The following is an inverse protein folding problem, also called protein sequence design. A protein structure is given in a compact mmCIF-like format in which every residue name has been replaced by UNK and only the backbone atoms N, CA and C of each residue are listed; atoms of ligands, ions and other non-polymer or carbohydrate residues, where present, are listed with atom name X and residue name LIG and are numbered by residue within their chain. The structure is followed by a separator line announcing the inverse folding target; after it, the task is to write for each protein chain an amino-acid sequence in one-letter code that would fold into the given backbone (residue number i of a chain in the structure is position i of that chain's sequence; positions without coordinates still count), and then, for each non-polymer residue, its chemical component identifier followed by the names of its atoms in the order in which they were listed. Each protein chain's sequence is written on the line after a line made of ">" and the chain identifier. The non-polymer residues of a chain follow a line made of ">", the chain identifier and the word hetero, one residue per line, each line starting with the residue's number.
data_IF_624539590526
#
_entry.id   IF_624539590526
#
_cell.length_a   1.000
_cell.length_b   1.000
_cell.length_c   1.000
_cell.angle_alpha   90.00
_cell.angle_beta   90.00
_cell.angle_gamma   90.00
#
_symmetry.space_group_name_H-M   'P 1'
#
loop_
_entity.id
_entity.type
_entity.pdbx_description
1 polymer ?
#
# COMPACT_ATOMS: atom_id res chain seq x y z
N UNK A 1 87.58 -20.68 18.68
CA UNK A 1 87.10 -20.59 17.46
C UNK A 1 85.17 -20.85 17.24
N UNK A 2 84.83 -19.44 17.11
CA UNK A 2 83.30 -19.61 16.40
C UNK A 2 82.59 -19.72 15.53
N UNK A 3 81.53 -20.44 15.46
CA UNK A 3 80.50 -19.58 15.09
C UNK A 3 79.74 -19.33 16.17
N UNK A 4 78.73 -18.04 16.27
CA UNK A 4 77.42 -18.28 16.54
C UNK A 4 76.11 -18.28 15.24
N UNK A 5 75.13 -19.09 15.71
CA UNK A 5 73.94 -18.80 14.77
C UNK A 5 73.23 -18.42 16.09
N UNK A 6 72.76 -16.91 15.07
CA UNK A 6 71.49 -16.19 15.57
C UNK A 6 70.21 -16.93 14.86
N UNK A 7 69.31 -16.83 15.70
CA UNK A 7 67.72 -17.58 15.63
C UNK A 7 67.05 -16.46 16.31
N UNK A 8 66.45 -15.81 15.03
CA UNK A 8 65.46 -14.22 14.94
C UNK A 8 64.00 -15.24 15.86
N UNK A 9 63.53 -14.21 16.74
CA UNK A 9 62.20 -14.55 17.18
C UNK A 9 61.42 -14.01 16.43
N UNK A 10 60.41 -14.52 15.90
CA UNK A 10 59.46 -14.13 14.74
C UNK A 10 58.31 -14.10 15.94
N UNK A 11 57.97 -12.28 16.28
CA UNK A 11 57.15 -12.01 16.48
C UNK A 11 55.74 -11.87 15.96
N UNK A 12 54.82 -12.81 16.04
CA UNK A 12 53.08 -13.14 15.49
C UNK A 12 52.39 -11.65 16.07
N UNK A 13 52.27 -10.26 15.21
CA UNK A 13 51.63 -9.22 15.87
C UNK A 13 50.13 -9.85 15.43
N UNK A 14 49.56 -10.86 15.86
CA UNK A 14 47.60 -10.70 15.71
C UNK A 14 47.15 -9.61 15.67
N UNK A 15 47.44 -9.03 14.76
CA UNK A 15 46.45 -7.73 14.75
C UNK A 15 45.06 -7.80 14.60
N UNK A 16 44.11 -8.29 15.61
CA UNK A 16 42.99 -7.95 16.25
C UNK A 16 42.51 -6.95 15.26
N UNK A 17 41.54 -7.47 13.66
CA UNK A 17 40.62 -6.58 13.34
C UNK A 17 39.37 -6.45 13.78
N UNK A 18 39.40 -5.89 14.93
CA UNK A 18 38.26 -4.74 15.12
C UNK A 18 37.92 -3.96 13.93
N UNK A 19 36.37 -5.21 13.59
CA UNK A 19 35.63 -4.70 12.78
C UNK A 19 34.88 -3.64 13.37
N UNK A 20 35.07 -2.78 12.56
CA UNK A 20 34.47 -1.68 12.94
C UNK A 20 32.75 -1.93 12.70
N UNK A 21 32.03 -2.17 13.32
CA UNK A 21 30.40 -2.39 12.93
C UNK A 21 30.18 -0.67 13.02
N UNK A 22 29.79 -0.33 11.77
CA UNK A 22 29.75 0.73 11.20
C UNK A 22 27.69 1.20 11.62
N UNK A 23 27.58 2.00 12.36
CA UNK A 23 26.12 2.10 13.00
C UNK A 23 25.23 1.82 11.51
N UNK A 24 24.21 0.80 11.42
CA UNK A 24 23.01 0.74 10.65
C UNK A 24 22.35 1.88 10.77
N UNK A 25 22.61 2.85 10.25
CA UNK A 25 22.17 4.01 10.34
C UNK A 25 20.94 4.55 9.56
N UNK A 26 20.83 4.20 8.38
CA UNK A 26 20.17 4.33 7.15
C UNK A 26 18.79 4.16 7.56
N UNK A 27 17.75 5.03 7.56
CA UNK A 27 16.55 4.53 8.02
C UNK A 27 15.89 4.38 6.19
N UNK A 28 14.64 3.26 6.88
CA UNK A 28 13.74 2.56 5.83
C UNK A 28 13.16 3.71 4.51
N UNK A 29 13.58 3.72 3.87
CA UNK A 29 13.17 4.17 2.40
C UNK A 29 12.65 3.87 1.55
N UNK A 30 12.09 4.66 0.40
CA UNK A 30 11.75 3.72 -0.72
C UNK A 30 13.00 3.22 -2.21
N UNK A 31 13.00 2.38 -2.36
CA UNK A 31 14.60 2.03 -2.95
C UNK A 31 13.83 1.46 -4.82
N UNK A 32 12.60 1.85 -4.51
CA UNK A 32 12.33 1.58 -6.28
C UNK A 32 11.52 2.56 -6.69
N UNK A 33 11.96 3.04 -8.14
CA UNK A 33 10.14 4.79 -8.22
C UNK A 33 9.12 3.88 -9.04
N UNK A 34 8.17 4.12 -9.42
CA UNK A 34 6.81 4.19 -10.18
C UNK A 34 6.90 3.66 -11.51
N UNK A 35 6.29 2.57 -11.66
CA UNK A 35 6.28 1.91 -13.01
C UNK A 35 5.04 2.59 -13.69
N UNK A 36 5.49 3.97 -14.22
CA UNK A 36 4.87 4.65 -14.67
C UNK A 36 3.90 4.50 -16.37
N UNK A 37 2.44 4.18 -16.56
CA UNK A 37 2.61 3.76 -17.81
C UNK A 37 1.29 4.93 -18.25
N UNK A 38 0.21 4.35 -18.83
CA UNK A 38 -0.94 5.16 -19.55
C UNK A 38 -2.21 4.67 -19.20
N UNK A 39 -2.89 5.48 -19.01
CA UNK A 39 -4.63 4.73 -18.60
C UNK A 39 -5.76 4.19 -20.04
N UNK A 40 -4.91 4.45 -21.06
CA UNK A 40 -5.39 3.87 -22.79
C UNK A 40 -4.53 2.72 -22.73
N UNK A 41 -3.50 2.15 -22.62
CA UNK A 41 -2.87 1.05 -22.61
C UNK A 41 -3.29 -0.68 -22.16
N UNK A 42 -4.57 -0.51 -21.67
CA UNK A 42 -5.05 -1.86 -21.05
C UNK A 42 -4.24 -2.49 -20.43
N UNK A 43 -2.97 -1.65 -20.03
CA UNK A 43 -2.21 -2.61 -18.78
C UNK A 43 -1.92 -1.74 -17.69
N UNK A 44 -2.34 -2.52 -16.16
CA UNK A 44 -2.27 -2.05 -15.19
C UNK A 44 -1.25 -1.12 -14.95
N UNK A 45 -0.71 0.20 -13.84
CA UNK A 45 0.35 1.00 -14.53
C UNK A 45 0.11 1.96 -13.31
N UNK A 46 1.01 2.49 -12.83
CA UNK A 46 1.09 3.94 -12.05
C UNK A 46 0.93 4.63 -12.92
N UNK A 47 0.01 5.54 -12.77
CA UNK A 47 -0.70 6.74 -13.38
C UNK A 47 -1.48 7.62 -12.56
N UNK A 48 -1.49 9.14 -12.67
CA UNK A 48 -2.21 10.50 -12.50
C UNK A 48 -2.49 10.85 -13.61
N UNK A 49 -3.64 11.01 -13.95
CA UNK A 49 -4.34 11.13 -15.32
C UNK A 49 -5.68 12.24 -14.44
N UNK A 50 -5.16 13.73 -13.89
CA UNK A 50 -6.23 14.40 -13.93
C UNK A 50 -5.82 14.70 -12.33
N UNK A 51 -5.21 14.08 -11.53
CA UNK A 51 -5.00 14.38 -9.97
C UNK A 51 -3.81 15.61 -10.22
N UNK A 52 -4.85 16.67 -9.21
CA UNK A 52 -3.77 17.69 -8.49
C UNK A 52 -2.75 17.61 -7.72
N UNK A 53 -1.83 18.45 -7.98
CA UNK A 53 -0.51 18.37 -6.69
C UNK A 53 -1.20 17.27 -5.11
N UNK A 54 -0.74 16.81 -4.18
CA UNK A 54 -1.49 15.95 -3.67
C UNK A 54 -1.39 17.76 -2.15
N UNK A 55 -0.86 18.68 -2.55
CA UNK A 55 -0.67 19.54 -1.43
C UNK A 55 -2.31 20.83 -1.80
N UNK A 56 -2.62 20.56 -2.57
CA UNK A 56 -3.97 21.41 -3.45
C UNK A 56 -5.25 20.56 -2.90
N UNK A 57 -5.41 19.56 -2.14
CA UNK A 57 -6.04 18.32 -1.45
C UNK A 57 -6.15 19.39 0.09
N UNK A 58 -7.91 20.03 0.17
CA UNK A 58 -7.67 20.38 1.85
C UNK A 58 -8.29 19.08 2.44
N UNK A 59 -8.66 18.04 1.95
CA UNK A 59 -9.39 16.98 2.66
C UNK A 59 -9.02 15.08 1.90
N UNK A 60 -8.38 14.89 2.55
CA UNK A 60 -8.48 12.99 2.13
C UNK A 60 -9.25 12.30 2.65
N UNK A 61 -10.43 11.60 1.79
CA UNK A 61 -11.23 10.42 2.10
C UNK A 61 -10.45 9.45 2.18
N UNK A 62 -10.24 8.47 3.22
CA UNK A 62 -9.50 7.10 3.07
C UNK A 62 -10.66 6.15 3.49
N UNK A 63 -10.74 5.25 2.31
CA UNK A 63 -11.76 3.61 2.42
C UNK A 63 -10.79 2.39 2.27
N UNK A 64 -10.90 1.55 2.84
CA UNK A 64 -9.82 0.20 3.02
C UNK A 64 -10.14 -0.66 4.63
N UNK A 65 -9.20 -0.93 4.37
CA UNK A 65 -8.91 -2.43 5.75
C UNK A 65 -8.51 -1.51 6.73
N UNK A 66 -7.50 -2.93 7.52
CA UNK A 66 -6.57 -2.89 8.26
C UNK A 66 -4.80 -1.99 7.86
N UNK A 67 -5.26 -1.84 6.82
CA UNK A 67 -3.55 -0.73 6.15
C UNK A 67 -4.11 0.52 6.08
N UNK A 68 -5.86 0.76 5.48
CA UNK A 68 -5.68 2.00 6.16
C UNK A 68 -6.31 2.31 7.51
N UNK A 69 -6.82 1.66 7.97
CA UNK A 69 -7.42 1.78 9.42
C UNK A 69 -6.35 1.91 10.77
N UNK A 70 -5.11 1.76 10.60
CA UNK A 70 -4.32 1.15 11.67
C UNK A 70 -4.18 0.10 12.42
N UNK A 71 -3.78 -0.83 11.69
CA UNK A 71 -2.97 -2.18 12.38
C UNK A 71 -1.71 -2.15 12.84
N UNK A 72 -1.14 -1.53 12.58
CA UNK A 72 0.55 -0.71 12.59
C UNK A 72 1.52 0.14 14.45
N UNK A 73 2.48 -0.07 14.37
CA UNK A 73 3.34 0.25 15.30
C UNK A 73 3.15 1.86 15.32
N UNK A 74 2.75 2.47 14.29
CA UNK A 74 2.73 4.17 13.97
C UNK A 74 1.55 4.44 13.43
N UNK A 75 1.72 5.79 12.55
CA UNK A 75 1.11 6.02 11.08
C UNK A 75 0.49 5.35 10.50
N UNK A 76 -0.68 4.89 9.66
CA UNK A 76 -0.86 4.36 8.12
C UNK A 76 -0.45 5.44 7.29
N UNK A 77 -0.29 4.90 6.03
CA UNK A 77 0.11 5.55 4.87
C UNK A 77 -0.71 6.68 4.67
N UNK A 78 -2.16 6.28 5.21
CA UNK A 78 -2.84 7.85 5.12
C UNK A 78 -2.94 9.19 5.63
N UNK A 79 -2.32 8.41 6.84
CA UNK A 79 -1.65 9.36 7.88
C UNK A 79 -0.80 10.09 7.41
N UNK A 80 0.21 9.63 7.10
CA UNK A 80 1.40 10.15 6.58
C UNK A 80 1.13 10.89 5.23
N UNK A 81 0.61 10.62 4.59
CA UNK A 81 0.05 11.18 2.96
C UNK A 81 -0.73 12.35 3.54
N UNK A 82 -2.05 13.08 4.61
CA UNK A 82 -2.30 14.21 4.93
C UNK A 82 -1.00 14.70 5.50
N UNK A 83 -0.61 14.20 6.96
CA UNK A 83 0.31 15.25 7.42
C UNK A 83 1.23 15.74 6.60
N UNK A 84 1.97 15.22 5.35
CA UNK A 84 2.85 15.50 4.99
C UNK A 84 2.45 16.95 3.67
N UNK A 85 0.67 17.05 4.10
CA UNK A 85 0.22 18.05 3.01
C UNK A 85 -0.30 18.67 3.99
N UNK A 86 -0.63 19.09 4.85
CA UNK A 86 -1.43 19.27 5.98
C UNK A 86 -3.57 19.43 5.92
N UNK A 87 -3.40 18.03 5.18
CA UNK A 87 -4.82 17.76 4.83
C UNK A 87 -5.83 17.33 5.86
N UNK A 88 -7.08 17.71 6.08
CA UNK A 88 -7.64 16.26 7.53
C UNK A 88 -7.82 15.64 6.48
N UNK A 89 -7.68 14.14 7.50
CA UNK A 89 -8.23 13.27 7.20
C UNK A 89 -9.44 12.81 7.43
N UNK A 90 -9.99 11.76 6.29
CA UNK A 90 -11.45 11.72 7.25
C UNK A 90 -11.17 10.15 7.01
N UNK A 91 -10.89 9.14 7.54
CA UNK A 91 -10.47 7.66 7.84
C UNK A 91 -11.55 6.65 8.14
N UNK A 92 -12.09 6.04 6.66
CA UNK A 92 -13.27 4.70 7.44
C UNK A 92 -12.66 3.33 7.35
N UNK A 93 -11.02 3.42 6.92
CA UNK A 93 -10.64 2.14 6.89
C UNK A 93 -10.91 1.35 8.17
N UNK A 94 -11.02 -0.17 8.09
CA UNK A 94 -11.58 -0.91 9.18
C UNK A 94 -10.99 -2.40 9.13
N UNK A 95 -10.41 -2.78 10.06
CA UNK A 95 -9.56 -4.54 9.71
C UNK A 95 -10.83 -5.40 9.31
N UNK A 96 -10.16 -6.11 8.67
CA UNK A 96 -10.76 -7.27 8.34
C UNK A 96 -12.54 -6.80 6.98
N UNK A 97 -12.22 -5.41 6.64
CA UNK A 97 -13.24 -4.87 5.47
C UNK A 97 -12.45 -5.89 3.84
N UNK A 98 -13.74 -6.12 3.51
CA UNK A 98 -13.92 -6.62 1.77
C UNK A 98 -14.91 -5.66 1.24
N UNK A 99 -14.43 -5.67 -0.32
CA UNK A 99 -15.62 -4.91 -0.98
C UNK A 99 -17.74 -4.94 -0.43
N UNK A 100 -17.80 -5.94 -0.45
CA UNK A 100 -18.92 -6.42 -0.57
C UNK A 100 -19.13 -8.49 0.81
N UNK A 101 -19.34 -7.99 1.80
CA UNK A 101 -19.35 -9.36 2.58
C UNK A 101 -20.60 -10.30 2.19
N UNK A 102 -21.45 -9.59 1.44
CA UNK A 102 -22.46 -10.90 0.49
C UNK A 102 -21.78 -11.51 -0.62
N UNK A 103 -20.83 -11.48 -1.24
CA UNK A 103 -20.13 -11.69 -2.10
C UNK A 103 -19.37 -13.57 -1.23
N UNK A 104 -19.31 -13.15 0.24
CA UNK A 104 -18.40 -14.08 0.43
C UNK A 104 -19.35 -14.77 1.87
N UNK A 105 -20.78 -15.48 1.73
CA UNK A 105 -21.90 -15.73 2.19
C UNK A 105 -21.00 -16.99 3.05
N UNK A 106 -20.40 -17.66 2.90
CA UNK A 106 -20.45 -19.01 3.74
C UNK A 106 -18.91 -18.24 4.41
N UNK A 107 -18.11 -17.20 4.61
CA UNK A 107 -17.29 -17.08 5.33
C UNK A 107 -17.45 -16.15 6.37
N UNK A 108 -17.76 -16.93 7.83
CA UNK A 108 -18.33 -16.52 9.04
C UNK A 108 -17.65 -15.37 9.56
N UNK A 109 -16.17 -15.36 9.52
CA UNK A 109 -15.37 -14.29 9.26
C UNK A 109 -15.34 -13.23 9.05
N UNK A 110 -15.86 -12.75 7.71
CA UNK A 110 -16.05 -11.89 6.95
C UNK A 110 -17.61 -11.49 7.26
N UNK A 111 -18.58 -12.42 7.48
CA UNK A 111 -19.85 -11.79 7.91
C UNK A 111 -19.92 -10.88 8.92
N UNK A 112 -19.53 -11.64 10.06
CA UNK A 112 -18.87 -10.71 11.27
C UNK A 112 -18.59 -9.47 11.15
N UNK A 113 -18.25 -9.19 9.58
CA UNK A 113 -17.30 -7.42 9.72
C UNK A 113 -18.37 -6.54 8.21
N UNK A 114 -19.70 -7.47 8.30
CA UNK A 114 -20.51 -6.32 7.50
C UNK A 114 -20.52 -4.79 7.55
N UNK A 115 -20.32 -4.65 8.87
CA UNK A 115 -21.04 -3.37 9.03
C UNK A 115 -19.57 -2.62 8.61
N UNK A 116 -18.23 -2.83 8.18
CA UNK A 116 -17.71 -2.41 7.88
C UNK A 116 -16.66 -2.19 6.62
N UNK A 117 -17.57 -3.20 5.80
CA UNK A 117 -17.32 -3.34 3.88
C UNK A 117 -17.66 -1.77 3.44
N UNK A 118 -16.77 -2.36 2.32
CA UNK A 118 -16.94 -1.00 1.88
C UNK A 118 -18.09 -0.20 1.49
N UNK A 119 -19.04 -1.14 1.14
CA UNK A 119 -20.44 -0.69 0.89
C UNK A 119 -20.67 0.29 1.99
N UNK A 120 -20.26 0.01 3.25
CA UNK A 120 -21.58 0.16 4.55
C UNK A 120 -20.41 1.36 4.79
N UNK A 121 -18.94 1.76 4.56
CA UNK A 121 -18.19 2.69 4.65
C UNK A 121 -18.58 3.80 4.15
N UNK A 122 -18.81 3.67 2.93
CA UNK A 122 -19.36 4.57 1.67
C UNK A 122 -21.06 4.96 1.97
N UNK A 123 -21.35 4.58 2.74
CA UNK A 123 -22.79 4.83 3.15
C UNK A 123 -23.04 5.61 4.35
N UNK A 124 -21.85 5.29 5.10
CA UNK A 124 -21.61 5.97 6.62
C UNK A 124 -21.05 7.37 5.84
N UNK A 125 -20.01 7.72 4.79
CA UNK A 125 -19.63 9.00 4.45
C UNK A 125 -20.51 9.58 3.66
N UNK A 126 -21.51 9.31 2.90
CA UNK A 126 -22.28 10.10 2.34
C UNK A 126 -23.52 10.19 3.09
N UNK A 127 -23.88 9.70 4.20
CA UNK A 127 -24.86 10.29 4.97
C UNK A 127 -24.35 11.82 6.08
N UNK A 128 -22.92 11.29 5.95
CA UNK A 128 -22.52 11.96 7.49
C UNK A 128 -21.58 13.32 6.77
N UNK A 129 -21.43 12.70 5.60
CA UNK A 129 -20.35 14.24 5.19
C UNK A 129 -20.70 14.98 4.07
N UNK A 130 -20.77 16.55 3.85
CA UNK A 130 -20.67 16.92 2.71
C UNK A 130 -19.32 17.57 2.79
N UNK A 131 -18.62 17.71 1.68
CA UNK A 131 -17.42 17.81 1.29
C UNK A 131 -17.30 18.73 -0.10
N UNK A 132 -15.93 19.49 -0.16
CA UNK A 132 -15.77 20.14 -1.36
C UNK A 132 -15.53 19.73 -2.07
N UNK A 133 -16.05 18.80 -3.73
CA UNK A 133 -15.31 17.67 -4.54
C UNK A 133 -13.82 17.94 -5.14
N UNK A 134 -13.97 19.69 -5.10
CA UNK A 134 -13.14 20.33 -5.69
C UNK A 134 -11.21 20.18 -5.05
N UNK A 135 -11.97 20.18 -3.45
CA UNK A 135 -10.56 19.89 -2.58
C UNK A 135 -10.52 18.58 -1.98
N UNK A 136 -11.28 18.04 -2.36
CA UNK A 136 -11.48 16.60 -1.50
C UNK A 136 -10.88 15.71 -2.71
N UNK A 137 -9.70 14.71 -2.50
CA UNK A 137 -9.30 13.30 -2.88
C UNK A 137 -9.96 12.16 -2.04
N UNK A 138 -10.48 11.04 -2.80
CA UNK A 138 -11.00 10.07 -2.22
C UNK A 138 -10.44 8.91 -2.75
N UNK A 139 -9.68 8.25 -1.52
CA UNK A 139 -8.80 7.06 -1.57
C UNK A 139 -9.20 5.88 -1.26
N UNK A 140 -9.16 4.95 -2.08
CA UNK A 140 -10.12 3.47 -1.66
C UNK A 140 -8.56 2.46 -2.18
N UNK A 141 -8.56 1.59 -1.15
CA UNK A 141 -7.64 1.00 -0.74
C UNK A 141 -8.13 -0.74 -0.49
N UNK A 142 -8.39 -1.70 -1.81
CA UNK A 142 -9.55 -2.48 -1.33
C UNK A 142 -8.90 -3.96 -2.37
N UNK A 143 -9.18 -5.19 -1.93
CA UNK A 143 -9.11 -6.51 -2.21
C UNK A 143 -8.24 -7.34 -2.11
N UNK A 144 -6.89 -6.84 -0.80
CA UNK A 144 -6.66 -7.98 -0.17
C UNK A 144 -7.33 -9.15 0.61
N UNK A 145 -8.65 -8.73 1.55
CA UNK A 145 -9.36 -9.30 2.35
C UNK A 145 -10.26 -10.39 1.18
N UNK A 146 -10.65 -9.82 0.39
CA UNK A 146 -11.22 -10.41 -1.12
C UNK A 146 -10.26 -11.84 -1.35
N UNK A 147 -9.22 -11.20 -1.87
CA UNK A 147 -8.45 -12.12 -2.64
C UNK A 147 -8.09 -13.16 -1.26
N UNK A 148 -7.53 -12.65 -0.73
CA UNK A 148 -7.12 -13.92 0.62
C UNK A 148 -8.85 -14.87 0.66
N UNK A 149 -9.31 -14.25 0.74
CA UNK A 149 -10.94 -15.68 0.66
C UNK A 149 -11.28 -15.97 -0.64
N UNK A 150 -10.85 -15.63 -1.85
CA UNK A 150 -11.17 -15.96 -2.85
C UNK A 150 -10.13 -17.84 -3.16
N UNK A 151 -8.72 -17.00 -2.87
CA UNK A 151 -7.60 -18.31 -2.41
C UNK A 151 -8.22 -19.36 -1.68
N UNK A 152 -8.80 -18.84 -0.22
CA UNK A 152 -9.48 -19.73 1.03
C UNK A 152 -10.31 -20.72 0.12
N UNK A 153 -11.54 -19.93 -0.24
CA UNK A 153 -12.70 -20.78 -0.60
C UNK A 153 -12.35 -21.76 -1.98
N UNK A 154 -11.51 -21.31 -2.83
CA UNK A 154 -11.15 -21.90 -4.42
C UNK A 154 -11.96 -21.43 -5.26
N UNK A 155 -12.33 -19.61 -4.95
CA UNK A 155 -13.47 -19.40 -5.90
C UNK A 155 -12.26 -18.12 -6.92
N UNK A 156 -13.32 -17.91 -7.91
CA UNK A 156 -12.40 -17.31 -9.12
C UNK A 156 -13.63 -15.58 -9.25
N UNK A 157 -14.02 -15.34 -8.85
CA UNK A 157 -14.85 -14.06 -8.22
C UNK A 157 -14.65 -12.65 -8.78
N UNK A 158 -12.97 -12.78 -8.45
CA UNK A 158 -12.21 -11.32 -8.15
C UNK A 158 -12.72 -10.34 -9.37
N UNK A 159 -13.49 -10.67 -10.64
CA UNK A 159 -14.06 -9.89 -11.74
C UNK A 159 -15.50 -9.30 -10.92
N UNK A 160 -16.35 -9.96 -10.13
CA UNK A 160 -17.43 -9.57 -10.04
C UNK A 160 -17.34 -8.64 -8.36
N UNK A 161 -16.15 -8.85 -7.88
CA UNK A 161 -16.14 -7.72 -6.69
C UNK A 161 -15.38 -6.30 -7.33
N UNK A 162 -14.50 -6.41 -8.51
CA UNK A 162 -14.12 -5.38 -9.14
C UNK A 162 -15.22 -4.62 -9.81
N UNK A 163 -16.33 -5.06 -10.11
CA UNK A 163 -18.05 -4.37 -10.77
C UNK A 163 -18.23 -3.85 -9.30
N UNK A 164 -18.16 -4.68 -8.21
CA UNK A 164 -19.54 -4.22 -7.27
C UNK A 164 -18.39 -2.35 -6.56
N UNK A 165 -17.37 -2.94 -6.40
CA UNK A 165 -16.30 -1.95 -5.94
C UNK A 165 -16.54 -0.73 -6.82
N UNK A 166 -16.69 -0.81 -8.41
CA UNK A 166 -16.68 0.50 -9.24
C UNK A 166 -18.14 0.70 -9.61
N UNK A 167 -19.15 -0.07 -9.45
CA UNK A 167 -20.76 0.28 -8.67
C UNK A 167 -20.98 1.35 -7.51
N UNK A 168 -19.99 1.04 -6.50
CA UNK A 168 -19.91 1.72 -5.15
C UNK A 168 -19.40 2.92 -5.36
N UNK A 169 -18.07 2.89 -6.47
CA UNK A 169 -17.43 4.50 -6.58
C UNK A 169 -18.27 5.36 -7.68
N UNK A 170 -19.52 4.33 -8.33
CA UNK A 170 -20.69 5.55 -9.33
C UNK A 170 -21.48 6.10 -8.04
N UNK A 171 -22.02 5.23 -7.41
CA UNK A 171 -22.80 6.00 -5.82
C UNK A 171 -22.06 7.14 -5.55
N UNK A 172 -20.96 6.85 -4.97
CA UNK A 172 -19.77 7.84 -4.29
C UNK A 172 -19.37 8.91 -5.31
N UNK A 173 -19.63 8.89 -6.55
CA UNK A 173 -19.55 10.34 -7.67
C UNK A 173 -20.90 11.20 -7.43
N UNK A 174 -22.07 9.61 -8.00
CA UNK A 174 -23.51 10.39 -8.24
C UNK A 174 -23.95 10.88 -6.90
N UNK A 175 -23.43 10.61 -5.53
CA UNK A 175 -24.09 11.57 -4.48
C UNK A 175 -24.18 12.44 -4.30
N UNK A 176 -24.03 13.33 -3.52
CA UNK A 176 -24.43 14.84 -3.25
C UNK A 176 -22.44 15.08 -2.74
N UNK A 177 -21.82 14.33 -2.64
CA UNK A 177 -20.46 14.60 -2.36
C UNK A 177 -19.80 14.83 -4.09
N UNK A 178 -20.31 14.23 -4.46
CA UNK A 178 -19.84 14.88 -6.54
C UNK A 178 -18.50 13.96 -6.46
N UNK A 179 -17.89 13.19 -6.21
CA UNK A 179 -16.67 12.66 -5.71
C UNK A 179 -15.72 12.80 -6.99
N UNK A 180 -15.08 13.55 -7.68
CA UNK A 180 -14.52 13.53 -8.80
C UNK A 180 -12.76 13.60 -8.62
N UNK A 181 -11.91 13.45 -7.92
CA UNK A 181 -10.86 13.23 -7.36
C UNK A 181 -10.68 11.76 -6.99
N UNK A 182 -10.31 10.54 -7.81
CA UNK A 182 -9.93 9.27 -7.10
C UNK A 182 -8.61 9.10 -7.28
N UNK A 183 -8.39 8.01 -6.39
CA UNK A 183 -7.18 7.14 -6.00
C UNK A 183 -7.43 5.96 -5.60
N UNK A 184 -7.12 5.04 -6.49
CA UNK A 184 -7.09 4.00 -6.25
C UNK A 184 -5.48 2.99 -5.81
N UNK A 185 -5.42 2.43 -5.10
CA UNK A 185 -4.58 1.81 -4.64
C UNK A 185 -4.84 0.56 -4.63
N UNK A 186 -3.91 -0.24 -5.17
CA UNK A 186 -3.54 -1.95 -5.29
C UNK A 186 -2.92 -2.85 -4.81
N UNK A 187 -3.19 -4.07 -4.12
CA UNK A 187 -2.16 -4.61 -3.90
C UNK A 187 -2.80 -5.82 -3.22
N UNK A 188 -3.81 -6.30 -4.56
CA UNK A 188 -4.31 -7.68 -3.34
C UNK A 188 -3.54 -8.94 -3.27
N UNK A 189 -2.92 -9.19 -3.84
CA UNK A 189 -1.79 -10.60 -3.51
C UNK A 189 -0.49 -10.24 -3.10
N UNK A 190 -0.68 -8.56 -2.40
CA UNK A 190 0.86 -8.62 -1.42
C UNK A 190 2.12 -9.13 -2.00
N UNK A 191 2.35 -8.31 -3.37
CA UNK A 191 3.53 -8.75 -3.98
C UNK A 191 3.15 -10.39 -4.91
N UNK A 192 2.67 -11.03 -4.88
CA UNK A 192 2.43 -12.24 -5.88
C UNK A 192 1.24 -11.60 -6.61
N UNK A 193 1.27 -12.25 -7.82
CA UNK A 193 0.28 -12.28 -8.80
C UNK A 193 -0.28 -13.49 -8.92
N UNK A 194 -1.55 -13.58 -9.42
CA UNK A 194 -2.46 -15.07 -9.88
C UNK A 194 -3.68 -14.10 -11.32
N UNK A 195 -4.17 -15.03 -12.17
CA UNK A 195 -4.86 -14.99 -12.82
C UNK A 195 -5.83 -14.12 -12.32
N UNK A 196 -6.73 -14.59 -11.62
CA UNK A 196 -7.89 -13.92 -10.78
C UNK A 196 -8.10 -12.34 -10.11
N UNK A 197 -6.51 -12.29 -9.66
CA UNK A 197 -6.14 -11.25 -8.88
C UNK A 197 -6.19 -9.89 -10.00
N UNK A 198 -5.54 -10.92 -11.00
CA UNK A 198 -4.87 -9.66 -12.11
C UNK A 198 -5.98 -9.32 -12.50
N UNK A 199 -7.32 -9.97 -13.15
CA UNK A 199 -9.07 -9.82 -13.47
C UNK A 199 -9.34 -8.62 -12.95
N UNK A 200 -8.94 -8.64 -11.50
CA UNK A 200 -9.63 -7.84 -10.26
C UNK A 200 -8.74 -6.39 -10.76
N UNK A 201 -7.65 -6.46 -10.70
CA UNK A 201 -7.27 -5.10 -11.31
C UNK A 201 -7.12 -5.09 -12.22
N UNK A 202 -7.08 -5.52 -13.36
CA UNK A 202 -7.59 -5.01 -15.01
C UNK A 202 -8.92 -4.76 -14.74
N UNK A 203 -10.09 -4.89 -13.89
CA UNK A 203 -10.95 -4.15 -13.74
C UNK A 203 -11.06 -2.85 -13.31
N UNK A 204 -10.34 -2.53 -12.58
CA UNK A 204 -10.77 -1.49 -11.72
C UNK A 204 -9.88 -0.36 -12.67
N UNK A 205 -9.04 -0.75 -13.55
CA UNK A 205 -7.96 0.39 -13.98
C UNK A 205 -8.67 0.41 -15.23
N UNK A 206 -9.23 -0.60 -15.91
CA UNK A 206 -10.29 -0.21 -17.23
C UNK A 206 -11.39 0.71 -16.58
N UNK A 207 -11.81 0.39 -15.55
CA UNK A 207 -13.09 0.85 -15.04
C UNK A 207 -12.65 2.84 -14.67
N UNK A 208 -11.47 3.08 -14.12
CA UNK A 208 -11.01 4.09 -14.08
C UNK A 208 -10.87 5.30 -15.41
N UNK A 209 -10.20 4.52 -16.34
CA UNK A 209 -10.18 4.92 -17.71
C UNK A 209 -11.31 5.30 -18.04
N UNK A 210 -12.66 4.12 -18.38
CA UNK A 210 -14.28 4.78 -18.60
C UNK A 210 -14.91 5.94 -18.05
N UNK A 211 -14.59 5.80 -16.60
CA UNK A 211 -14.97 6.65 -15.68
C UNK A 211 -14.22 8.37 -16.12
N UNK A 212 -12.73 8.25 -16.09
CA UNK A 212 -12.15 9.57 -17.15
C UNK A 212 -13.01 10.14 -18.18
N UNK A 213 -13.55 8.98 -19.46
CA UNK A 213 -13.94 9.39 -20.43
C UNK A 213 -15.42 9.69 -20.06
N UNK A 214 -16.23 8.83 -19.37
CA UNK A 214 -17.34 9.49 -19.43
C UNK A 214 -17.98 10.42 -18.24
N UNK A 215 -17.20 10.48 -16.94
CA UNK A 215 -17.98 10.67 -16.15
C UNK A 215 -17.19 12.00 -15.45
N UNK A 216 -15.38 12.13 -16.53
CA UNK A 216 -14.72 13.60 -16.45
C UNK A 216 -13.98 13.48 -14.72
N UNK A 217 -14.14 12.23 -14.25
CA UNK A 217 -13.06 11.89 -13.25
C UNK A 217 -11.89 12.00 -13.30
N UNK A 218 -11.06 12.81 -12.37
CA UNK A 218 -9.87 12.88 -12.37
C UNK A 218 -9.30 11.70 -11.56
N UNK A 219 -8.39 10.75 -11.82
CA UNK A 219 -8.14 9.38 -11.57
C UNK A 219 -6.20 9.44 -11.08
N UNK A 220 -5.99 8.75 -10.66
CA UNK A 220 -4.41 7.71 -10.20
C UNK A 220 -5.06 6.71 -10.18
N UNK A 221 -3.93 5.57 -10.04
CA UNK A 221 -3.65 4.05 -9.68
C UNK A 221 -2.49 4.34 -9.11
N UNK A 222 -2.37 3.54 -7.98
CA UNK A 222 -1.23 3.33 -7.58
C UNK A 222 -1.06 1.86 -7.29
N UNK A 223 0.32 1.12 -7.57
CA UNK A 223 0.19 -0.37 -7.09
C UNK A 223 1.04 -0.91 -5.95
N UNK A 224 0.77 -0.97 -4.78
CA UNK A 224 2.16 -1.20 -3.96
C UNK A 224 2.42 -2.55 -4.22
N UNK A 225 1.64 -3.56 -5.02
CA UNK A 225 2.23 -4.52 -5.46
C UNK A 225 3.92 -4.55 -5.98
N UNK A 226 4.46 -3.37 -6.57
CA UNK A 226 5.50 -2.95 -7.07
C UNK A 226 6.14 -2.66 -5.59
N UNK A 227 6.24 -2.30 -4.35
CA UNK A 227 6.74 -2.87 -3.17
C UNK A 227 6.51 -3.61 -2.81
N UNK A 228 5.64 -4.51 -2.70
CA UNK A 228 6.34 -5.89 -2.13
C UNK A 228 6.86 -6.52 -2.72
N UNK A 229 6.33 -6.49 -4.19
CA UNK A 229 7.58 -7.26 -4.74
C UNK A 229 9.10 -6.71 -4.85
N UNK A 230 9.20 -5.81 -4.91
CA UNK A 230 10.53 -4.80 -4.27
C UNK A 230 11.32 -5.37 -3.14
N UNK A 231 10.28 -5.70 -2.26
CA UNK A 231 11.01 -5.99 -1.10
C UNK A 231 11.06 -7.43 -0.75
N UNK A 232 10.14 -8.22 -0.78
CA UNK A 232 9.89 -9.62 -1.03
C UNK A 232 10.29 -10.80 -1.62
N UNK A 233 10.27 -10.12 -3.19
CA UNK A 233 10.33 -11.39 -4.22
C UNK A 233 11.16 -11.02 -5.07
N UNK A 234 11.38 -9.72 -5.55
CA UNK A 234 12.02 -9.47 -6.87
C UNK A 234 12.78 -8.30 -6.25
N UNK A 235 13.68 -7.61 -7.55
CA UNK A 235 15.00 -6.58 -7.00
C UNK A 235 14.09 -5.75 -6.57
N UNK A 236 14.94 -4.45 -5.43
CA UNK A 236 16.08 -4.76 -5.03
C UNK A 236 16.48 -5.83 -3.65
N UNK A 237 15.15 -6.20 -3.06
CA UNK A 237 14.68 -6.84 -1.80
C UNK A 237 15.11 -5.98 -0.62
N UNK A 238 14.65 -6.66 0.40
CA UNK A 238 14.50 -5.67 1.54
C UNK A 238 15.28 -4.96 2.47
N UNK A 239 16.67 -5.30 1.98
CA UNK A 239 17.87 -4.32 2.92
C UNK A 239 18.53 -3.14 1.82
N UNK A 240 17.71 -3.29 0.52
CA UNK A 240 18.04 -1.83 -0.56
C UNK A 240 17.02 -0.87 0.48
N UNK A 241 15.91 -1.38 0.60
CA UNK A 241 14.91 -0.37 1.08
C UNK A 241 15.40 0.31 2.46
N UNK A 242 16.50 -0.39 3.51
CA UNK A 242 17.09 -0.34 4.69
C UNK A 242 16.27 -1.37 5.91
N UNK A 243 15.49 -2.17 4.94
CA UNK A 243 15.23 -3.18 6.46
C UNK A 243 15.73 -3.88 6.74
N UNK A 244 15.79 -4.23 8.41
CA UNK A 244 16.77 -5.52 8.45
C UNK A 244 16.21 -6.70 8.49
N UNK A 245 14.65 -6.80 8.31
CA UNK A 245 14.21 -7.97 8.60
C UNK A 245 12.74 -7.89 7.61
N UNK A 246 12.71 -8.80 6.45
CA UNK A 246 11.29 -8.56 5.95
C UNK A 246 10.05 -9.17 6.38
N UNK A 247 10.43 -9.54 7.35
CA UNK A 247 9.17 -10.31 8.07
C UNK A 247 8.25 -9.69 9.26
N UNK A 248 7.65 -10.28 10.34
CA UNK A 248 6.88 -9.43 11.54
C UNK A 248 8.13 -9.73 12.54
N UNK A 249 7.73 -8.01 13.39
CA UNK A 249 8.19 -7.88 14.54
C UNK A 249 7.37 -8.59 15.92
N UNK A 250 6.34 -8.34 15.18
CA UNK A 250 5.07 -8.73 16.57
C UNK A 250 4.79 -10.60 16.47
N UNK A 251 4.82 -11.18 17.14
CA UNK A 251 4.71 -12.70 16.88
C UNK A 251 4.54 -13.49 18.33
N UNK A 252 3.16 -13.34 18.72
CA UNK A 252 2.62 -14.19 20.00
C UNK A 252 3.14 -12.72 20.80
N UNK A 253 3.80 -13.16 21.91
CA UNK A 253 4.12 -12.57 22.70
C UNK A 253 5.49 -12.12 22.81
N UNK A 254 6.29 -12.25 21.52
CA UNK A 254 7.24 -11.76 21.58
C UNK A 254 7.39 -10.75 20.52
N UNK A 255 8.21 -9.60 20.81
CA UNK A 255 8.44 -8.16 20.22
C UNK A 255 10.13 -7.98 19.80
N UNK A 256 10.16 -7.99 18.64
CA UNK A 256 11.47 -7.61 18.02
C UNK A 256 12.08 -5.67 18.49
N UNK A 257 13.71 -6.42 18.56
CA UNK A 257 14.32 -5.19 18.76
C UNK A 257 14.66 -3.94 18.29
N UNK A 258 13.90 -4.17 17.05
CA UNK A 258 14.34 -3.08 15.88
C UNK A 258 13.04 -3.12 14.95
N UNK A 259 11.80 -1.80 15.89
CA UNK A 259 10.94 -2.34 14.93
C UNK A 259 10.53 -1.30 13.66
N UNK A 260 11.78 -0.09 13.75
CA UNK A 260 11.54 0.37 12.85
C UNK A 260 12.56 0.14 11.24
N UNK A 261 13.07 -1.08 11.65
CA UNK A 261 13.49 -2.06 10.35
C UNK A 261 13.21 -3.29 9.65
N UNK A 262 11.60 -3.25 10.38
CA UNK A 262 10.85 -4.54 10.20
C UNK A 262 9.81 -3.56 9.12
N UNK A 263 9.30 -5.05 8.23
CA UNK A 263 8.58 -4.96 6.86
C UNK A 263 6.92 -4.51 7.50
N UNK A 264 6.89 -5.55 8.49
CA UNK A 264 5.54 -6.54 9.12
C UNK A 264 5.46 -5.87 10.64
N UNK A 265 4.56 -5.09 10.98
CA UNK A 265 4.37 -5.08 12.24
C UNK A 265 3.91 -6.48 12.82
N UNK A 266 2.40 -6.52 12.29
CA UNK A 266 1.95 -8.61 13.08
C UNK A 266 1.86 -9.10 11.60
N UNK A 267 1.17 -10.43 11.77
CA UNK A 267 1.51 -11.22 10.09
C UNK A 267 0.58 -10.19 9.76
N UNK A 268 0.94 -10.10 8.13
CA UNK A 268 -0.03 -9.76 7.45
C UNK A 268 -0.19 -7.94 7.19
N UNK A 269 0.29 -7.30 8.40
CA UNK A 269 -0.15 -5.44 8.52
C UNK A 269 1.39 -5.17 8.44
N UNK A 270 1.38 -3.92 7.75
CA UNK A 270 2.98 -3.36 7.81
C UNK A 270 3.18 -3.15 8.75
N UNK A 271 4.17 -2.46 8.95
CA UNK A 271 5.44 -2.00 10.20
C UNK A 271 5.21 0.09 9.60
N UNK A 272 5.12 0.97 10.80
CA UNK A 272 4.86 2.16 10.46
C UNK A 272 5.85 2.49 9.52
N UNK A 273 7.45 1.89 9.60
CA UNK A 273 8.03 2.03 8.60
C UNK A 273 7.74 1.74 7.32
N UNK A 274 7.30 0.92 6.97
CA UNK A 274 6.28 0.19 6.09
C UNK A 274 5.48 1.24 4.73
N UNK A 275 4.62 1.83 5.93
CA UNK A 275 3.58 2.55 6.10
C UNK A 275 4.10 4.43 5.28
N UNK A 276 5.65 4.44 5.85
CA UNK A 276 5.65 5.60 5.50
C UNK A 276 6.10 5.83 4.18
N UNK A 277 6.62 4.46 3.84
CA UNK A 277 7.27 3.91 2.50
C UNK A 277 5.78 3.87 1.32
N UNK A 278 4.84 3.20 1.67
CA UNK A 278 3.72 3.17 0.85
C UNK A 278 2.91 4.91 0.70
N UNK A 279 3.03 6.08 1.44
CA UNK A 279 2.66 7.53 1.25
C UNK A 279 3.77 7.91 0.31
N UNK A 280 5.15 7.66 0.69
CA UNK A 280 6.30 8.27 -0.28
C UNK A 280 5.83 7.98 -1.82
N UNK A 281 5.66 6.83 -1.95
CA UNK A 281 5.18 6.03 -3.11
C UNK A 281 4.05 6.33 -4.02
N UNK A 282 3.01 6.53 -3.17
CA UNK A 282 1.46 6.99 -3.60
C UNK A 282 1.87 8.76 -4.14
N UNK A 283 2.67 9.76 -3.36
CA UNK A 283 3.91 11.00 -3.57
C UNK A 283 4.00 10.59 -4.75
N UNK A 284 5.46 9.93 -5.04
CA UNK A 284 6.14 9.85 -6.31
C UNK A 284 4.96 9.01 -7.34
N UNK A 285 3.99 8.64 -7.25
CA UNK A 285 3.07 8.17 -8.62
C UNK A 285 2.39 9.36 -8.67
N UNK A 286 1.82 10.38 -8.04
CA UNK A 286 0.96 11.34 -8.18
C UNK A 286 1.94 12.62 -8.94
N UNK A 287 2.95 12.21 -8.36
CA UNK A 287 4.12 13.37 -8.86
C UNK A 287 4.84 13.21 -10.10
N UNK A 288 5.30 11.94 -10.57
CA UNK A 288 5.92 11.63 -11.57
C UNK A 288 5.24 10.86 -12.46
N UNK A 289 3.88 10.21 -12.45
CA UNK A 289 3.28 9.23 -13.46
C UNK A 289 2.07 9.86 -14.31
N UNK A 290 2.14 11.53 -14.43
CA UNK A 290 1.66 12.36 -14.33
C UNK A 290 1.18 12.36 -16.26
N UNK A 291 0.13 12.33 -16.60
CA UNK A 291 0.19 11.90 -18.26
C UNK A 291 -0.45 13.18 -18.83
N UNK A 292 0.37 13.57 -19.80
CA UNK A 292 0.04 14.97 -20.32
C UNK A 292 -1.12 14.45 -21.09
N UNK A 293 -2.05 15.14 -20.83
CA UNK A 293 -3.69 15.27 -21.74
C UNK A 293 -3.22 14.95 -23.21
#
# INVERSE_FOLDING_TARGET
>A
MFPLLSSTVLAFLCATASAVVLPRTSAVHLAIKPQCGTLTGGVPADVNVGLSPLSSYKTIVAFGDSYTGGSSNGPTWVEDLANSTGAKLINYGSSGAVVDVNQWPQAASIQAKASVDFINQVNDFTTTQKLDPATTLFVIFFGIGDYAEAVASGKTNMNQIAGTLVYTMLELTSSTSFAKNILIVDNYGLGKTSPAGDQFKQGLFTSLGTGRRLYGWNVGFASFNNIWNGVLYGSPGYQAFGYTNPGVCVQGNAQCSDPNHTFYWTPGNPSAATHSIMATYVSEVLSQCVSST
#
